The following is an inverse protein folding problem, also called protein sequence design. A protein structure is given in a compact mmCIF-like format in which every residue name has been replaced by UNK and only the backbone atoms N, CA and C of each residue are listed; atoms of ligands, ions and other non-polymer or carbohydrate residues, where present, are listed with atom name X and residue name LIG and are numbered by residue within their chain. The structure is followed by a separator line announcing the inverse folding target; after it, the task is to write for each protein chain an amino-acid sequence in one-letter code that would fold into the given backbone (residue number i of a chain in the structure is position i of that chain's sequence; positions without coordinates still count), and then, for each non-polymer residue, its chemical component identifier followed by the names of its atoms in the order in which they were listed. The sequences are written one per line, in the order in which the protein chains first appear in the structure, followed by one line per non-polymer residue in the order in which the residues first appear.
data_IF_359548657478
#
_entry.id   IF_359548657478
#
_cell.length_a   1.000
_cell.length_b   1.000
_cell.length_c   1.000
_cell.angle_alpha   90.00
_cell.angle_beta   90.00
_cell.angle_gamma   90.00
#
_symmetry.space_group_name_H-M   'P 1'
#
loop_
_entity.id
_entity.type
_entity.pdbx_description
1 polymer ?
#
# COMPACT_ATOMS: atom_id res chain seq x y z
N UNK A 1 44.18 13.74 24.69
CA UNK A 1 42.60 14.46 24.36
C UNK A 1 42.23 13.66 22.70
N UNK A 2 41.47 12.67 23.77
CA UNK A 2 40.72 12.16 22.55
C UNK A 2 39.69 12.40 21.87
N UNK A 3 39.60 12.18 20.74
CA UNK A 3 38.48 13.25 19.29
C UNK A 3 37.04 12.54 19.86
N UNK A 4 36.00 13.23 19.88
CA UNK A 4 34.48 12.16 19.91
C UNK A 4 34.33 11.74 18.94
N UNK A 5 33.65 10.44 19.19
CA UNK A 5 33.01 9.50 18.06
C UNK A 5 31.82 10.19 17.37
N UNK A 6 32.41 10.12 15.85
CA UNK A 6 31.67 10.21 15.18
C UNK A 6 30.64 9.69 14.77
N UNK A 7 29.46 10.10 15.02
CA UNK A 7 28.05 9.19 14.93
C UNK A 7 27.81 9.42 13.30
N UNK A 8 28.17 8.25 13.04
CA UNK A 8 27.35 7.80 11.61
C UNK A 8 26.23 7.96 11.15
N UNK A 9 25.61 8.66 9.84
CA UNK A 9 24.55 9.15 9.77
C UNK A 9 23.66 7.44 9.66
N UNK A 10 22.43 7.52 10.32
CA UNK A 10 21.72 6.68 10.86
C UNK A 10 21.12 6.35 9.46
N UNK A 11 21.31 5.07 9.27
CA UNK A 11 20.90 3.86 8.70
C UNK A 11 19.21 4.51 8.07
N UNK A 12 18.80 4.73 7.34
CA UNK A 12 17.11 5.52 7.13
C UNK A 12 16.48 4.65 7.45
N UNK A 13 15.76 4.76 8.45
CA UNK A 13 14.86 4.28 9.38
C UNK A 13 13.64 3.04 8.69
N UNK A 14 13.50 1.98 8.46
CA UNK A 14 13.11 1.43 7.15
C UNK A 14 11.65 1.41 7.84
N UNK A 15 10.53 2.06 6.79
CA UNK A 15 9.37 2.58 7.64
C UNK A 15 8.64 1.07 7.67
N UNK A 16 8.06 0.94 8.59
CA UNK A 16 7.47 -0.23 8.61
C UNK A 16 5.57 0.08 8.89
N UNK A 17 4.62 -0.24 8.88
CA UNK A 17 3.35 -0.31 9.07
C UNK A 17 3.30 -0.98 10.44
N UNK A 18 2.87 -0.26 11.77
CA UNK A 18 3.05 -0.21 13.13
C UNK A 18 1.64 -2.00 12.87
N UNK A 19 2.32 -3.36 13.31
CA UNK A 19 0.92 -4.08 13.40
C UNK A 19 -0.43 -4.04 14.04
N UNK A 20 -1.12 -4.32 14.28
CA UNK A 20 -2.65 -3.77 15.11
C UNK A 20 -1.97 -4.24 16.11
N UNK A 21 -1.55 -4.91 16.73
CA UNK A 21 -0.94 -5.65 18.42
C UNK A 21 -0.09 -4.56 18.95
N UNK A 22 0.58 -3.82 18.38
CA UNK A 22 1.18 -2.79 18.86
C UNK A 22 0.87 -1.49 17.98
N UNK A 23 -0.12 -1.13 18.46
CA UNK A 23 -1.74 -0.08 18.39
C UNK A 23 -2.05 0.20 20.05
N UNK A 24 -1.88 1.86 19.62
CA UNK A 24 -2.08 2.57 21.31
C UNK A 24 -4.00 1.27 21.34
N UNK A 25 -3.88 0.92 22.85
CA UNK A 25 -4.97 0.06 22.75
C UNK A 25 -6.55 0.62 22.68
N UNK A 26 -6.65 1.77 23.02
CA UNK A 26 -8.24 2.63 22.13
C UNK A 26 -7.97 2.53 21.01
N UNK A 27 -7.31 3.11 20.39
CA UNK A 27 -7.05 2.26 18.44
C UNK A 27 -7.75 1.01 18.66
N UNK A 28 -6.69 -0.12 18.86
CA UNK A 28 -7.01 -1.16 18.39
C UNK A 28 -8.05 -1.49 18.91
N UNK A 29 -8.81 -1.18 20.24
CA UNK A 29 -10.19 -1.78 20.57
C UNK A 29 -11.33 -1.27 19.68
N UNK A 30 -11.08 0.07 18.98
CA UNK A 30 -12.27 0.68 18.34
C UNK A 30 -12.17 -0.18 17.03
N UNK A 31 -10.62 -0.04 16.67
CA UNK A 31 -11.05 -0.69 14.77
C UNK A 31 -11.07 -2.00 15.35
N UNK A 32 -11.20 -3.05 16.21
CA UNK A 32 -11.65 -4.39 16.40
C UNK A 32 -12.82 -4.29 16.30
N UNK A 33 -13.48 -3.30 17.20
CA UNK A 33 -14.95 -3.30 17.34
C UNK A 33 -15.87 -3.10 16.00
N UNK A 34 -15.21 -1.79 15.36
CA UNK A 34 -15.50 -1.52 14.15
C UNK A 34 -15.67 -2.53 12.68
N UNK A 35 -15.05 -3.33 13.31
CA UNK A 35 -14.57 -4.94 11.83
C UNK A 35 -15.54 -5.78 12.47
N UNK A 36 -16.28 -6.08 13.80
CA UNK A 36 -17.09 -7.34 13.70
C UNK A 36 -18.20 -7.12 12.65
N UNK A 37 -17.89 -8.34 12.14
CA UNK A 37 -19.44 -8.54 11.40
C UNK A 37 -20.54 -8.90 12.15
N UNK A 38 -21.81 -8.89 11.11
CA UNK A 38 -23.25 -8.33 11.63
C UNK A 38 -23.34 -10.02 11.99
N UNK A 39 -23.92 -9.90 12.87
CA UNK A 39 -24.75 -11.34 13.40
C UNK A 39 -26.39 -10.77 13.01
N UNK A 40 -27.30 -11.95 13.49
CA UNK A 40 -28.43 -12.08 12.70
C UNK A 40 -29.43 -11.17 13.37
N UNK A 41 -29.04 -10.83 14.81
CA UNK A 41 -29.74 -9.94 15.51
C UNK A 41 -29.02 -8.42 16.52
N UNK A 42 -27.73 -8.67 15.63
CA UNK A 42 -26.86 -7.90 16.57
C UNK A 42 -26.16 -6.69 15.40
N UNK A 43 -26.07 -5.54 14.93
CA UNK A 43 -25.45 -4.96 13.84
C UNK A 43 -24.48 -4.86 14.30
N UNK A 44 -23.51 -5.30 12.98
CA UNK A 44 -22.10 -5.10 12.77
C UNK A 44 -21.51 -3.83 13.35
N UNK A 45 -20.05 -4.06 13.76
CA UNK A 45 -19.36 -2.79 13.50
C UNK A 45 -19.51 -1.65 12.11
N UNK A 46 -18.80 -0.77 11.89
CA UNK A 46 -19.31 0.39 10.73
C UNK A 46 -18.02 -0.12 9.43
N UNK A 47 -17.35 -0.82 9.79
CA UNK A 47 -16.15 -1.43 9.34
C UNK A 47 -16.80 -3.20 8.53
N UNK A 48 -17.72 -4.10 9.38
CA UNK A 48 -17.59 -5.02 8.85
C UNK A 48 -18.40 -5.31 8.30
N UNK A 49 -19.05 -4.63 6.91
CA UNK A 49 -19.59 -4.72 5.56
C UNK A 49 -18.25 -5.03 4.64
N UNK A 50 -17.33 -4.52 5.20
CA UNK A 50 -15.81 -4.28 4.00
C UNK A 50 -15.14 -5.62 4.05
N UNK A 51 -14.93 -5.89 2.82
CA UNK A 51 -13.99 -6.88 2.78
C UNK A 51 -12.47 -7.15 3.74
N UNK A 52 -11.85 -7.96 3.93
CA UNK A 52 -10.95 -8.39 4.47
C UNK A 52 -9.97 -7.51 4.05
N UNK A 53 -9.37 -7.89 2.69
CA UNK A 53 -8.39 -7.21 1.96
C UNK A 53 -8.38 -5.53 2.27
N UNK A 54 -9.60 -4.70 2.13
CA UNK A 54 -9.96 -3.15 2.08
C UNK A 54 -9.38 -3.30 3.47
N UNK A 55 -9.84 -3.83 4.60
CA UNK A 55 -9.79 -3.85 5.96
C UNK A 55 -8.08 -4.01 6.66
N UNK A 56 -7.25 -4.79 5.76
CA UNK A 56 -6.02 -4.71 6.12
C UNK A 56 -5.73 -4.00 5.26
N UNK A 57 -5.51 -3.32 4.05
CA UNK A 57 -5.35 -1.84 4.20
C UNK A 57 -5.42 -0.77 4.45
N UNK A 58 -6.78 -0.48 5.09
CA UNK A 58 -7.34 0.67 5.46
C UNK A 58 -6.15 0.37 7.21
N UNK A 59 -5.95 -0.51 7.48
CA UNK A 59 -4.99 -1.01 8.99
C UNK A 59 -3.85 -0.77 8.60
N UNK A 60 -2.82 -1.15 7.23
CA UNK A 60 -1.99 -0.58 7.31
C UNK A 60 -1.39 0.73 6.76
N UNK A 61 -2.46 1.39 6.34
CA UNK A 61 -2.42 2.94 6.28
C UNK A 61 -2.46 3.86 7.53
N UNK A 62 -3.11 3.25 8.74
CA UNK A 62 -3.26 3.83 9.69
C UNK A 62 -2.32 3.40 10.20
N UNK A 63 -1.37 2.28 10.47
CA UNK A 63 -0.07 2.07 11.07
C UNK A 63 1.17 2.32 10.46
N UNK A 64 0.79 2.73 9.64
CA UNK A 64 2.16 3.64 9.04
C UNK A 64 1.70 4.92 9.69
N UNK A 65 0.48 5.76 10.00
CA UNK A 65 0.88 7.08 10.28
C UNK A 65 1.39 6.72 12.07
N UNK A 66 0.82 5.88 12.76
CA UNK A 66 1.29 5.46 13.68
C UNK A 66 2.79 5.11 14.03
N UNK A 67 3.43 4.63 12.96
CA UNK A 67 4.71 4.30 12.83
C UNK A 67 5.77 5.55 12.92
N UNK A 68 5.02 6.54 11.89
CA UNK A 68 5.45 8.12 11.81
C UNK A 68 5.62 8.55 13.33
N UNK A 69 4.65 8.42 13.79
CA UNK A 69 4.36 9.06 15.02
C UNK A 69 5.38 8.50 16.22
N UNK A 70 5.51 7.42 16.46
CA UNK A 70 6.19 6.41 17.07
C UNK A 70 7.85 7.13 16.96
N UNK A 71 7.96 6.95 15.74
CA UNK A 71 9.49 7.06 15.40
C UNK A 71 9.61 8.90 15.93
N UNK A 72 8.73 9.74 16.32
CA UNK A 72 8.86 11.09 16.46
C UNK A 72 8.46 11.00 18.12
N UNK A 73 8.55 9.80 18.57
CA UNK A 73 7.87 10.15 20.18
C UNK A 73 6.83 11.10 20.04
N UNK A 74 5.63 10.84 19.47
CA UNK A 74 5.04 11.57 19.61
C UNK A 74 3.35 10.71 19.69
N UNK A 75 3.61 9.43 19.96
CA UNK A 75 2.61 8.38 19.77
C UNK A 75 2.62 8.03 21.53
N UNK A 76 1.63 8.78 22.29
CA UNK A 76 1.52 8.46 23.77
C UNK A 76 0.48 7.63 24.25
N UNK A 77 0.70 6.70 25.05
CA UNK A 77 0.06 5.22 25.47
C UNK A 77 -1.72 4.98 25.84
N UNK A 78 -1.62 6.24 26.72
CA UNK A 78 -3.27 6.10 27.14
C UNK A 78 -4.33 7.74 26.64
N UNK A 79 -3.86 7.70 25.53
CA UNK A 79 -5.15 8.29 24.78
C UNK A 79 -7.07 7.72 24.13
N UNK A 80 -7.53 8.51 24.30
CA UNK A 80 -8.61 8.38 23.87
C UNK A 80 -8.47 7.81 22.26
N UNK A 81 -8.87 7.22 21.44
CA UNK A 81 -8.99 6.75 20.25
C UNK A 81 -8.85 7.96 19.20
N UNK A 82 -8.16 7.82 17.82
CA UNK A 82 -7.57 8.80 17.13
C UNK A 82 -7.22 10.05 17.60
N UNK A 83 -7.42 10.74 19.04
CA UNK A 83 -7.14 11.47 19.42
C UNK A 83 -4.83 11.83 18.64
N UNK A 84 -4.28 10.97 18.20
CA UNK A 84 -3.05 11.72 17.53
C UNK A 84 -3.75 12.19 15.88
N UNK A 85 -4.41 11.63 15.46
CA UNK A 85 -5.34 12.86 14.03
C UNK A 85 -5.70 13.89 14.29
N UNK A 86 -4.37 14.60 14.18
CA UNK A 86 -4.44 16.01 14.39
C UNK A 86 -3.83 16.65 13.00
N UNK A 87 -4.54 17.95 12.65
CA UNK A 87 -4.11 18.69 11.43
C UNK A 87 -2.73 19.09 11.64
N UNK A 88 -1.94 19.15 12.47
CA UNK A 88 -0.95 19.50 12.69
C UNK A 88 0.34 18.27 12.56
N UNK A 89 0.10 16.93 13.16
CA UNK A 89 0.40 15.71 13.06
C UNK A 89 0.45 15.15 11.17
N UNK A 90 -0.98 15.94 11.20
CA UNK A 90 -1.08 14.83 9.47
C UNK A 90 -0.23 16.27 8.29
N UNK A 91 -0.17 17.21 8.72
CA UNK A 91 0.24 17.96 7.43
C UNK A 91 2.51 17.46 8.33
N UNK A 92 2.80 16.80 9.10
CA UNK A 92 3.87 16.71 9.11
C UNK A 92 4.25 15.09 8.43
N UNK A 93 3.45 14.22 9.16
CA UNK A 93 3.19 13.06 8.13
C UNK A 93 2.83 13.44 6.20
N UNK A 94 2.24 14.20 5.89
CA UNK A 94 2.46 14.64 5.09
C UNK A 94 3.53 15.07 3.87
N UNK A 95 4.48 15.74 4.74
CA UNK A 95 5.67 16.28 4.80
C UNK A 95 6.54 15.14 4.31
N UNK A 96 6.80 14.42 5.69
CA UNK A 96 7.70 13.68 5.37
C UNK A 96 6.75 12.51 4.08
N UNK A 97 5.71 12.16 3.64
CA UNK A 97 5.24 11.52 2.75
C UNK A 97 5.55 11.76 1.15
N UNK A 98 5.79 12.83 1.07
CA UNK A 98 6.24 13.81 -0.17
C UNK A 98 7.61 13.63 -0.52
N UNK A 99 8.22 13.86 0.19
CA UNK A 99 10.01 13.47 -0.15
C UNK A 99 10.12 11.67 -0.33
N UNK A 100 9.62 11.13 -0.05
CA UNK A 100 9.18 9.53 -0.20
C UNK A 100 8.58 8.73 -1.24
N UNK A 101 7.80 9.78 -1.47
CA UNK A 101 6.37 8.25 -2.27
C UNK A 101 5.78 9.85 -3.41
N UNK A 102 5.63 9.24 -4.60
CA UNK A 102 4.83 10.04 -5.71
C UNK A 102 3.56 10.27 -4.96
N UNK A 103 2.75 11.97 -5.56
CA UNK A 103 1.74 12.01 -4.86
C UNK A 103 0.38 11.71 -5.06
N UNK A 104 0.47 10.79 -6.18
CA UNK A 104 -0.80 9.59 -5.67
C UNK A 104 -0.61 8.68 -4.91
N UNK A 105 0.38 8.56 -4.26
CA UNK A 105 0.40 7.95 -3.18
C UNK A 105 0.26 8.82 -1.87
N UNK A 106 0.79 9.81 -1.84
CA UNK A 106 0.33 10.81 -0.83
C UNK A 106 -1.33 10.84 -0.15
N UNK A 107 -1.83 11.16 -1.51
CA UNK A 107 -3.07 11.48 -1.51
C UNK A 107 -4.35 10.34 -1.04
N UNK A 108 -3.88 9.11 -1.55
CA UNK A 108 -4.06 7.78 -1.42
C UNK A 108 -4.13 7.42 0.21
N UNK A 109 -2.95 7.84 0.93
CA UNK A 109 -2.34 7.13 2.25
C UNK A 109 -3.14 8.88 2.90
N UNK A 110 -3.81 9.74 2.69
CA UNK A 110 -4.66 10.24 3.64
C UNK A 110 -5.96 10.36 3.30
N UNK A 111 -6.73 9.38 2.22
CA UNK A 111 -7.54 9.20 2.26
C UNK A 111 -7.62 8.25 2.74
N UNK A 112 -7.03 6.92 3.10
CA UNK A 112 -7.27 5.75 3.89
C UNK A 112 -7.12 6.31 5.22
N UNK A 113 -6.26 7.19 5.64
CA UNK A 113 -5.98 7.46 7.16
C UNK A 113 -7.46 7.88 7.60
N UNK A 114 -8.05 8.94 6.62
CA UNK A 114 -9.18 9.45 7.37
C UNK A 114 -10.30 8.74 7.02
N UNK A 115 -10.53 7.63 6.36
CA UNK A 115 -10.99 6.78 6.38
C UNK A 115 -10.96 5.36 7.47
N UNK A 116 -9.78 4.94 7.49
CA UNK A 116 -9.46 4.17 8.88
C UNK A 116 -10.12 5.27 9.99
N UNK A 117 -9.49 6.36 10.49
CA UNK A 117 -9.82 7.40 11.36
C UNK A 117 -11.81 7.37 11.50
N UNK A 118 -12.17 7.22 10.74
CA UNK A 118 -13.77 7.71 11.10
C UNK A 118 -13.96 5.99 11.53
N UNK A 119 -13.42 5.38 10.81
CA UNK A 119 -14.10 3.61 12.03
C UNK A 119 -13.82 3.94 13.04
N UNK A 120 -12.49 4.14 13.57
CA UNK A 120 -12.05 4.42 14.91
C UNK A 120 -12.66 5.04 16.06
N UNK A 121 -13.01 6.53 15.31
CA UNK A 121 -13.60 7.32 15.97
C UNK A 121 -14.84 7.77 15.18
N UNK A 122 -15.79 7.08 15.35
CA UNK A 122 -16.73 7.93 14.29
C UNK A 122 -17.55 9.29 15.05
N UNK A 123 -17.19 9.22 15.93
CA UNK A 123 -17.87 10.68 16.67
C UNK A 123 -17.08 11.64 16.83
N UNK A 124 -15.80 11.47 15.90
CA UNK A 124 -15.36 12.90 15.30
C UNK A 124 -15.27 13.78 14.19
N UNK A 125 -15.12 14.48 14.32
CA UNK A 125 -15.26 15.05 12.99
C UNK A 125 -14.04 15.29 12.09
N UNK A 126 -13.70 14.66 11.26
CA UNK A 126 -12.46 14.54 10.08
C UNK A 126 -13.08 15.21 8.79
N UNK A 127 -13.64 16.47 8.74
CA UNK A 127 -14.32 16.88 7.01
C UNK A 127 -12.79 17.50 6.83
N UNK A 128 -12.41 18.13 7.75
CA UNK A 128 -11.26 18.48 7.26
C UNK A 128 -10.17 17.93 6.67
N UNK A 129 -10.23 16.85 7.18
CA UNK A 129 -9.06 15.69 6.41
C UNK A 129 -9.45 15.80 4.60
N UNK A 130 -11.02 15.81 4.52
CA UNK A 130 -11.26 15.74 2.76
C UNK A 130 -11.06 16.77 2.43
N UNK A 131 -10.97 17.85 3.00
CA UNK A 131 -10.38 19.29 1.97
C UNK A 131 -8.56 18.92 2.02
N UNK A 132 -7.96 18.43 3.04
CA UNK A 132 -6.80 18.16 2.64
C UNK A 132 -6.47 16.91 1.29
N UNK A 133 -7.63 16.11 1.67
CA UNK A 133 -7.98 15.31 0.25
C UNK A 133 -7.76 15.43 -0.59
N UNK A 134 -8.96 16.77 -1.27
CA UNK A 134 -9.11 17.50 -2.32
C UNK A 134 -7.92 18.32 -2.76
N UNK A 135 -7.08 18.98 -1.70
CA UNK A 135 -5.88 19.63 -2.30
C UNK A 135 -5.03 18.73 -2.76
N UNK A 136 -4.62 17.98 -2.03
CA UNK A 136 -3.65 17.08 -2.45
C UNK A 136 -4.21 15.94 -3.81
N UNK A 137 -5.46 16.12 -4.48
CA UNK A 137 -5.89 15.77 -5.89
C UNK A 137 -5.71 16.53 -6.47
N UNK A 138 -5.56 17.64 -6.57
CA UNK A 138 -5.78 19.34 -7.32
C UNK A 138 -4.53 18.87 -7.94
N UNK A 139 -2.83 18.57 -6.74
CA UNK A 139 -1.70 18.53 -7.07
C UNK A 139 -0.97 17.18 -7.47
N UNK A 140 -2.28 16.06 -7.45
CA UNK A 140 -1.87 14.37 -8.10
C UNK A 140 -1.02 14.88 -9.30
N UNK A 141 -0.01 14.77 -9.68
CA UNK A 141 0.88 14.32 -11.08
C UNK A 141 1.01 12.59 -10.86
N UNK A 142 0.36 12.04 -11.84
CA UNK A 142 0.29 10.42 -12.21
C UNK A 142 1.59 10.21 -13.23
N UNK A 143 2.57 9.28 -12.77
CA UNK A 143 3.45 8.80 -13.50
C UNK A 143 2.59 8.31 -15.41
N UNK A 144 3.13 9.35 -15.75
CA UNK A 144 2.60 8.79 -17.60
C UNK A 144 3.18 7.14 -17.90
N UNK A 145 2.41 6.36 -18.01
CA UNK A 145 3.17 4.90 -18.46
C UNK A 145 3.02 4.87 -20.04
N UNK A 146 2.93 6.34 -20.81
CA UNK A 146 3.25 6.15 -22.17
C UNK A 146 4.22 5.30 -23.04
N UNK A 147 5.33 5.81 -22.25
CA UNK A 147 6.31 5.20 -22.62
C UNK A 147 7.07 4.20 -22.36
N UNK A 148 6.08 3.58 -21.92
CA UNK A 148 6.26 2.17 -21.98
C UNK A 148 5.17 1.38 -21.91
N UNK A 149 4.50 1.71 -22.73
CA UNK A 149 3.12 1.04 -23.55
C UNK A 149 3.70 0.76 -25.16
N UNK A 150 3.96 -0.78 -24.97
CA UNK A 150 4.51 -1.73 -26.47
C UNK A 150 3.05 -2.26 -26.60
N UNK A 151 3.03 -1.67 -28.52
CA UNK A 151 1.69 -2.87 -29.05
C UNK A 151 1.63 -4.07 -28.57
N UNK A 152 0.09 -4.15 -29.01
CA UNK A 152 0.01 -6.29 -28.40
C UNK A 152 0.67 -6.97 -29.66
N UNK A 153 0.56 -6.49 -30.32
CA UNK A 153 1.07 -7.31 -31.61
C UNK A 153 2.69 -7.26 -31.56
N UNK A 154 3.30 -6.61 -31.16
CA UNK A 154 4.88 -6.57 -30.79
C UNK A 154 4.83 -7.84 -29.28
N UNK A 155 4.37 -7.63 -28.43
CA UNK A 155 4.57 -8.75 -27.31
C UNK A 155 4.16 -9.79 -28.00
N UNK A 156 3.12 -10.37 -28.34
CA UNK A 156 2.74 -11.72 -29.20
C UNK A 156 3.53 -11.94 -29.51
N UNK A 157 4.51 -11.41 -30.84
CA UNK A 157 5.54 -11.78 -31.69
C UNK A 157 6.86 -12.10 -30.68
N UNK A 158 7.27 -11.37 -29.89
CA UNK A 158 8.02 -11.45 -29.26
C UNK A 158 8.17 -12.66 -28.32
N UNK A 159 6.90 -12.92 -27.95
CA UNK A 159 6.63 -14.84 -27.20
C UNK A 159 6.50 -15.89 -28.13
N UNK A 160 6.28 -15.42 -29.46
CA UNK A 160 6.77 -16.72 -30.46
C UNK A 160 7.59 -16.94 -30.97
N UNK A 161 8.81 -15.49 -30.82
CA UNK A 161 10.16 -16.09 -31.01
C UNK A 161 10.95 -16.14 -29.80
N UNK A 162 10.40 -16.05 -28.44
CA UNK A 162 10.98 -16.94 -27.11
C UNK A 162 10.90 -18.13 -27.74
N UNK A 163 9.53 -18.80 -27.84
CA UNK A 163 9.16 -19.94 -28.38
C UNK A 163 10.22 -20.70 -29.11
N UNK A 164 10.26 -19.99 -30.84
CA UNK A 164 11.00 -20.98 -31.77
C UNK A 164 12.50 -20.40 -31.49
N UNK A 165 13.47 -19.86 -30.20
CA UNK A 165 14.33 -19.53 -30.28
C UNK A 165 14.86 -20.92 -29.49
N UNK A 166 13.92 -20.52 -28.47
CA UNK A 166 13.89 -22.32 -27.47
C UNK A 166 14.36 -23.60 -28.39
N UNK A 167 13.40 -24.05 -28.93
CA UNK A 167 13.26 -24.70 -29.67
C UNK A 167 14.89 -25.45 -30.46
N UNK A 168 15.02 -24.12 -31.20
CA UNK A 168 16.18 -24.00 -31.99
C UNK A 168 17.96 -24.04 -31.55
N UNK A 169 17.57 -23.97 -29.80
CA UNK A 169 18.96 -23.56 -29.10
C UNK A 169 19.68 -24.68 -28.90
N UNK A 170 20.66 -25.03 -29.38
CA UNK A 170 21.31 -26.30 -28.96
C UNK A 170 21.95 -25.96 -27.37
N UNK A 171 21.83 -25.02 -26.91
CA UNK A 171 23.00 -24.58 -25.73
C UNK A 171 21.98 -24.52 -24.66
N UNK A 172 20.33 -25.36 -25.01
CA UNK A 172 19.61 -24.94 -23.33
C UNK A 172 19.78 -26.28 -23.49
N UNK A 173 19.56 -26.29 -21.73
CA UNK A 173 19.20 -27.97 -21.13
C UNK A 173 17.76 -27.76 -21.22
N UNK A 174 17.22 -29.25 -21.12
CA UNK A 174 15.33 -29.23 -21.37
C UNK A 174 14.58 -28.61 -20.24
N UNK A 175 15.23 -28.20 -19.26
CA UNK A 175 14.47 -27.15 -18.32
C UNK A 175 14.71 -25.67 -18.55
N UNK A 176 16.14 -25.57 -19.17
CA UNK A 176 15.92 -24.55 -19.70
C UNK A 176 14.80 -24.03 -21.08
N UNK A 177 14.70 -25.15 -21.75
CA UNK A 177 13.98 -24.84 -23.09
C UNK A 177 12.49 -24.71 -22.90
N UNK A 178 12.26 -25.31 -21.72
CA UNK A 178 10.59 -25.62 -21.16
C UNK A 178 10.14 -24.35 -20.31
N UNK A 179 11.45 -24.01 -19.44
CA UNK A 179 11.16 -22.38 -19.33
C UNK A 179 10.97 -21.32 -19.69
N UNK A 180 12.03 -21.04 -21.37
CA UNK A 180 11.70 -20.42 -22.31
C UNK A 180 10.36 -20.41 -22.89
N UNK A 181 9.94 -21.35 -22.99
CA UNK A 181 8.70 -21.78 -23.95
C UNK A 181 7.67 -21.72 -23.38
N UNK A 182 7.30 -21.94 -21.87
CA UNK A 182 6.95 -21.31 -21.09
C UNK A 182 6.78 -19.75 -20.81
N UNK A 183 7.87 -19.38 -20.72
CA UNK A 183 8.05 -17.64 -20.77
C UNK A 183 7.44 -17.05 -21.80
N UNK A 184 7.58 -17.82 -23.49
CA UNK A 184 6.92 -16.93 -24.34
C UNK A 184 5.64 -17.06 -24.72
N UNK A 185 5.01 -18.28 -23.90
CA UNK A 185 3.72 -18.86 -23.75
C UNK A 185 3.23 -17.67 -22.86
N UNK A 186 3.25 -17.34 -22.02
CA UNK A 186 3.22 -16.65 -20.69
C UNK A 186 3.10 -14.80 -21.16
N UNK A 187 3.96 -14.32 -22.22
CA UNK A 187 4.38 -13.52 -22.89
C UNK A 187 3.03 -12.73 -23.72
N UNK A 188 3.00 -13.87 -24.44
CA UNK A 188 1.83 -13.60 -25.99
C UNK A 188 0.49 -13.98 -24.87
N UNK A 189 0.37 -14.53 -24.03
CA UNK A 189 -1.37 -15.21 -23.63
C UNK A 189 -1.40 -13.69 -22.70
N UNK A 190 -1.07 -13.08 -21.81
CA UNK A 190 -0.98 -12.05 -20.93
C UNK A 190 -1.33 -10.37 -22.21
N UNK A 191 -0.67 -10.80 -23.48
CA UNK A 191 -1.07 -9.68 -24.16
C UNK A 191 -2.26 -9.69 -24.67
N UNK A 192 -2.30 -11.20 -25.17
CA UNK A 192 -3.80 -11.41 -25.35
C UNK A 192 -5.37 -11.55 -24.68
N UNK A 193 -4.65 -11.75 -23.58
CA UNK A 193 -5.97 -11.87 -22.60
C UNK A 193 -5.07 -10.78 -21.18
N UNK A 194 -5.51 -9.92 -21.16
CA UNK A 194 -4.85 -9.14 -19.72
C UNK A 194 -5.42 -9.47 -18.49
N UNK A 195 -5.18 -10.97 -18.23
CA UNK A 195 -5.48 -11.53 -17.01
C UNK A 195 -4.95 -10.94 -15.53
N UNK A 196 -5.54 -10.39 -14.41
CA UNK A 196 -4.66 -9.68 -13.27
C UNK A 196 -3.78 -11.23 -12.96
N UNK A 197 -2.64 -10.40 -12.74
CA UNK A 197 -1.75 -11.77 -11.97
C UNK A 197 -2.13 -12.77 -11.18
N UNK A 198 -2.87 -12.29 -10.06
CA UNK A 198 -3.55 -13.23 -9.11
C UNK A 198 -4.05 -14.55 -10.12
N UNK A 199 -4.57 -14.05 -11.15
CA UNK A 199 -5.97 -15.05 -11.57
C UNK A 199 -5.33 -16.03 -12.66
N UNK A 200 -4.12 -15.07 -13.49
CA UNK A 200 -2.97 -16.21 -14.02
C UNK A 200 -2.83 -17.21 -13.65
N UNK A 201 -1.80 -17.18 -11.64
CA UNK A 201 -1.15 -18.11 -11.12
C UNK A 201 -1.92 -19.12 -10.61
N UNK A 202 -3.47 -18.86 -11.02
CA UNK A 202 -4.67 -19.95 -10.63
C UNK A 202 -4.74 -20.85 -11.46
N UNK A 203 -4.25 -20.57 -12.93
CA UNK A 203 -4.83 -21.21 -14.11
C UNK A 203 -3.50 -22.27 -14.21
#
# INVERSE_FOLDING_TARGET
MSAPPQIEPSEKAKIRSLPIEFWPEADRNAWISACRPAERLKRGGAAGHLKLITRNDLARRYGYFLDFLSRRGLLAIDKLAATYVTREKVDAYIAELKDRVGSVTVHGSISKLRRAAQFIAPGRDFTWLADIGKDLALGMRPRSKFGRVVMTEVLVEAGLTLIQEAENSPHLTELGRACQVRNGLMVALLALCPIRRKNFAAL
#
